data_IF_378991898796
#
_entry.id   IF_378991898796
#
_cell.length_a   1.000
_cell.length_b   1.000
_cell.length_c   1.000
_cell.angle_alpha   90.00
_cell.angle_beta   90.00
_cell.angle_gamma   90.00
#
_symmetry.space_group_name_H-M   'P 1'
#
loop_
_entity.id
_entity.type
_entity.pdbx_description
1 polymer ?
#
# COMPACT_ATOMS: atom_id res chain seq x y z
N UNK A 1 30.70 7.30 -18.19
CA UNK A 1 29.73 6.96 -18.32
C UNK A 1 29.70 5.89 -16.92
N UNK A 2 29.25 6.84 -15.68
CA UNK A 2 29.40 5.82 -14.55
C UNK A 2 28.26 5.14 -13.89
N UNK A 3 28.68 3.46 -14.18
CA UNK A 3 27.85 3.05 -13.27
C UNK A 3 27.88 3.26 -11.92
N UNK A 4 26.52 3.83 -11.51
CA UNK A 4 26.26 3.88 -10.39
C UNK A 4 26.23 2.45 -9.82
N UNK A 5 27.27 2.14 -9.19
CA UNK A 5 27.25 1.00 -8.23
C UNK A 5 25.57 1.24 -6.94
N UNK A 6 24.74 0.75 -7.81
CA UNK A 6 23.54 0.17 -7.14
C UNK A 6 23.92 -0.47 -5.63
N UNK A 7 24.57 -0.22 -4.43
CA UNK A 7 25.09 -0.57 -3.62
C UNK A 7 24.42 -2.05 -2.82
N UNK A 8 23.94 -2.70 -3.90
CA UNK A 8 22.84 -3.98 -3.85
C UNK A 8 21.20 -3.74 -3.23
N UNK A 9 21.32 -2.56 -3.67
CA UNK A 9 19.67 -1.79 -3.63
C UNK A 9 18.96 -2.50 -5.07
N UNK A 10 17.80 -2.96 -5.34
CA UNK A 10 16.96 -3.45 -6.23
C UNK A 10 16.33 -1.94 -7.53
N UNK A 11 15.92 -0.93 -6.60
CA UNK A 11 15.55 0.13 -7.37
C UNK A 11 16.19 1.30 -6.61
N UNK A 12 16.52 1.52 -5.58
CA UNK A 12 17.12 2.24 -4.63
C UNK A 12 16.43 3.63 -4.33
N UNK A 13 15.15 3.01 -3.86
CA UNK A 13 13.90 4.06 -3.42
C UNK A 13 14.37 3.87 -1.56
N UNK A 14 13.49 5.66 -1.06
CA UNK A 14 13.57 5.65 0.32
C UNK A 14 12.76 4.58 1.12
N UNK A 15 11.63 3.45 0.49
CA UNK A 15 10.74 2.68 1.09
C UNK A 15 12.23 1.27 1.13
N UNK A 16 12.60 1.04 0.26
CA UNK A 16 13.68 0.09 0.14
C UNK A 16 14.73 0.00 0.94
N UNK A 17 15.37 1.08 1.11
CA UNK A 17 16.33 1.68 2.56
C UNK A 17 15.79 1.41 3.46
N UNK A 18 14.23 2.23 4.26
CA UNK A 18 13.88 1.95 5.34
C UNK A 18 13.93 0.50 5.93
N UNK A 19 12.94 -0.51 5.29
CA UNK A 19 13.01 -1.49 5.15
C UNK A 19 14.97 -2.65 5.33
N UNK A 20 15.23 -2.36 4.54
CA UNK A 20 16.52 -3.10 4.11
C UNK A 20 17.61 -2.92 5.69
N UNK A 21 17.33 -1.87 5.93
CA UNK A 21 18.60 -1.54 6.90
C UNK A 21 17.58 -1.68 8.37
N UNK A 22 16.25 -2.30 8.28
CA UNK A 22 15.78 -3.02 9.64
C UNK A 22 15.09 -2.05 10.05
N UNK A 23 14.95 -0.42 9.75
CA UNK A 23 14.01 0.22 10.19
C UNK A 23 12.32 0.04 9.68
N UNK A 24 11.48 0.26 10.81
CA UNK A 24 9.86 -0.25 10.76
C UNK A 24 9.31 0.58 9.74
N UNK A 25 9.08 0.23 8.49
CA UNK A 25 8.22 0.90 7.72
C UNK A 25 6.91 1.49 7.44
N UNK A 26 6.85 2.63 7.11
CA UNK A 26 5.34 3.39 7.17
C UNK A 26 5.22 3.61 5.83
N UNK A 27 3.82 3.47 5.18
CA UNK A 27 3.49 3.67 3.55
C UNK A 27 2.40 4.10 4.09
N UNK A 28 1.62 4.87 3.39
CA UNK A 28 0.14 5.53 3.64
C UNK A 28 -0.41 5.81 2.03
N UNK A 29 -1.80 5.89 1.93
CA UNK A 29 -2.56 5.84 0.88
C UNK A 29 -3.16 7.26 0.22
N UNK A 30 -2.45 7.36 -0.79
CA UNK A 30 -3.36 8.62 -1.86
C UNK A 30 -4.21 8.11 -2.63
N UNK A 31 -5.74 8.64 -2.47
CA UNK A 31 -6.26 8.25 -3.69
C UNK A 31 -6.62 9.33 -4.40
N UNK A 32 -6.00 9.11 -5.93
CA UNK A 32 -6.54 10.36 -7.30
C UNK A 32 -7.95 10.83 -6.91
N UNK A 33 -8.21 11.63 -7.83
CA UNK A 33 -9.66 12.77 -7.75
C UNK A 33 -10.01 12.08 -9.08
N UNK A 34 -11.57 11.92 -9.01
CA UNK A 34 -12.49 11.42 -10.49
C UNK A 34 -12.33 12.85 -11.40
N UNK A 35 -11.44 13.65 -11.34
CA UNK A 35 -11.32 14.32 -12.16
C UNK A 35 -9.97 14.97 -12.57
N UNK A 36 -9.88 15.89 -13.49
CA UNK A 36 -8.42 16.30 -13.97
C UNK A 36 -7.51 17.37 -13.27
N UNK A 37 -8.18 17.99 -12.02
CA UNK A 37 -7.69 18.55 -10.86
C UNK A 37 -6.54 17.86 -10.06
N UNK A 38 -5.63 18.35 -11.02
CA UNK A 38 -4.46 18.02 -9.80
C UNK A 38 -3.82 18.89 -9.02
N UNK A 39 -4.90 19.68 -8.29
CA UNK A 39 -4.74 20.48 -6.84
C UNK A 39 -4.90 19.68 -5.37
N UNK A 40 -5.95 18.77 -6.28
CA UNK A 40 -6.12 17.46 -5.16
C UNK A 40 -5.29 16.83 -4.80
N UNK A 41 -3.96 16.28 -5.34
CA UNK A 41 -3.01 15.63 -5.27
C UNK A 41 -2.22 16.80 -4.28
N UNK A 42 -1.53 17.71 -4.70
CA UNK A 42 -1.16 19.11 -3.93
C UNK A 42 -1.54 18.68 -2.14
N UNK A 43 -2.41 19.16 -2.45
CA UNK A 43 -3.28 19.33 -1.11
C UNK A 43 -3.46 18.16 -0.12
N UNK A 44 -3.69 16.89 -0.42
CA UNK A 44 -3.21 15.36 0.18
C UNK A 44 -1.89 15.57 0.10
N UNK A 45 -0.79 15.40 -0.25
CA UNK A 45 0.56 15.65 -0.41
C UNK A 45 0.79 16.45 0.85
N UNK A 46 0.42 17.84 1.54
CA UNK A 46 0.73 18.04 2.61
C UNK A 46 0.52 17.14 3.75
N UNK A 47 -0.83 16.45 3.92
CA UNK A 47 -0.86 15.37 4.99
C UNK A 47 0.79 14.48 5.24
N UNK A 48 0.86 14.22 4.02
CA UNK A 48 1.85 12.79 4.36
C UNK A 48 3.29 12.66 4.12
N UNK A 49 3.66 14.40 3.67
CA UNK A 49 4.69 14.82 3.52
C UNK A 49 5.74 14.56 4.64
N UNK A 50 6.71 13.87 4.88
CA UNK A 50 7.83 13.47 6.15
C UNK A 50 7.27 12.19 6.96
N UNK A 51 6.04 12.04 6.52
CA UNK A 51 5.27 11.21 7.98
C UNK A 51 5.00 9.36 7.23
N UNK A 52 5.42 9.58 5.84
CA UNK A 52 5.48 8.13 5.59
C UNK A 52 6.69 8.08 4.61
N UNK A 53 6.98 6.85 4.34
CA UNK A 53 8.55 6.65 3.76
C UNK A 53 8.05 6.68 2.18
N UNK A 54 7.21 6.14 1.79
CA UNK A 54 6.73 5.99 0.56
C UNK A 54 5.17 6.07 0.69
N UNK A 55 4.39 6.39 -0.73
CA UNK A 55 2.58 6.43 -0.92
C UNK A 55 2.10 6.03 -1.77
N UNK A 56 0.78 5.42 -1.27
CA UNK A 56 0.92 4.31 -2.41
C UNK A 56 0.03 5.18 -3.21
N UNK A 57 -0.38 5.17 -4.85
CA UNK A 57 -1.97 5.96 -5.57
C UNK A 57 -2.20 4.94 -6.30
N UNK A 58 -3.56 4.83 -5.89
CA UNK A 58 -4.20 3.64 -6.53
C UNK A 58 -4.38 4.04 -7.78
N UNK A 59 -4.89 2.96 -8.41
CA UNK A 59 -5.24 2.28 -9.72
C UNK A 59 -6.61 2.06 -9.88
N UNK A 60 -7.64 3.28 -9.67
CA UNK A 60 -8.98 3.27 -10.00
C UNK A 60 -9.81 1.94 -9.23
N UNK A 61 -9.38 2.54 -8.22
CA UNK A 61 -9.27 1.64 -6.39
C UNK A 61 -11.33 1.37 -6.80
N UNK A 62 -11.74 0.05 -6.58
CA UNK A 62 -12.96 -0.11 -6.56
C UNK A 62 -13.71 -0.05 -7.54
N UNK A 63 -12.73 -0.14 -8.87
CA UNK A 63 -13.45 -0.16 -9.92
C UNK A 63 -13.87 0.87 -10.46
N UNK A 64 -13.78 2.49 -10.06
CA UNK A 64 -14.17 3.45 -9.92
C UNK A 64 -13.23 4.23 -10.68
N UNK A 65 -13.59 5.08 -12.08
CA UNK A 65 -12.56 5.54 -12.92
C UNK A 65 -12.12 7.08 -11.90
N UNK A 66 -10.75 7.29 -11.82
CA UNK A 66 -9.93 8.16 -11.30
C UNK A 66 -8.83 8.59 -12.20
N UNK A 67 -7.88 9.72 -11.66
CA UNK A 67 -6.72 10.33 -12.52
C UNK A 67 -5.67 8.97 -12.21
N UNK A 68 -5.18 8.54 -13.62
CA UNK A 68 -4.43 7.08 -13.24
C UNK A 68 -3.38 7.36 -12.18
N UNK A 69 -3.03 6.29 -11.97
CA UNK A 69 -1.63 5.96 -11.13
C UNK A 69 -0.43 7.02 -11.39
N UNK A 70 0.10 6.68 -12.47
CA UNK A 70 1.23 6.96 -13.16
C UNK A 70 1.36 8.71 -12.95
N UNK A 71 0.17 9.36 -13.60
CA UNK A 71 -0.22 10.95 -13.76
C UNK A 71 0.04 11.52 -12.75
N UNK A 72 -0.96 10.85 -11.74
CA UNK A 72 -0.89 11.29 -10.23
C UNK A 72 0.50 11.37 -9.88
N UNK A 73 1.08 9.90 -9.49
CA UNK A 73 2.36 9.98 -9.11
C UNK A 73 3.30 10.85 -9.32
N UNK A 74 3.54 11.30 -10.58
CA UNK A 74 4.31 12.31 -11.01
C UNK A 74 4.09 13.93 -10.68
N UNK A 75 2.32 13.90 -10.12
CA UNK A 75 2.34 15.36 -9.15
C UNK A 75 2.52 15.40 -8.08
N UNK A 76 2.49 14.07 -7.11
CA UNK A 76 3.13 13.64 -5.88
C UNK A 76 4.51 13.56 -6.06
N UNK A 77 5.17 13.45 -6.98
CA UNK A 77 6.62 13.51 -6.48
C UNK A 77 7.25 14.78 -6.41
N UNK A 78 6.39 16.07 -7.41
CA UNK A 78 6.44 17.54 -7.27
C UNK A 78 6.45 17.66 -5.96
N UNK A 79 5.53 17.26 -5.05
CA UNK A 79 5.45 17.82 -3.66
C UNK A 79 6.40 16.95 -2.71
N UNK A 80 6.88 16.02 -3.20
CA UNK A 80 8.38 15.61 -2.47
C UNK A 80 8.09 14.19 -1.72
N UNK A 81 7.02 13.75 -2.60
CA UNK A 81 6.40 12.12 -1.75
C UNK A 81 6.71 11.26 -2.84
N UNK A 82 7.24 10.33 -2.03
CA UNK A 82 7.74 9.10 -2.97
C UNK A 82 6.46 8.42 -3.87
N UNK A 83 6.24 7.73 -4.58
CA UNK A 83 4.94 7.06 -4.93
C UNK A 83 5.47 5.49 -4.98
N UNK A 84 4.13 5.09 -4.63
CA UNK A 84 4.13 3.21 -4.80
C UNK A 84 3.35 3.23 -5.90
N UNK A 85 3.61 3.38 -6.66
CA UNK A 85 2.41 3.46 -7.88
C UNK A 85 1.95 1.88 -7.88
N UNK A 86 0.19 2.13 -7.88
CA UNK A 86 -0.34 0.97 -8.08
C UNK A 86 -0.40 0.38 -9.69
N UNK A 87 -0.18 -0.80 -10.15
CA UNK A 87 -0.80 -1.56 -11.39
C UNK A 87 -2.23 -2.22 -11.40
N UNK A 88 -2.97 -2.30 -11.84
CA UNK A 88 -3.93 -3.59 -12.00
C UNK A 88 -3.87 -4.24 -13.11
N UNK A 89 -3.77 -5.39 -13.29
CA UNK A 89 -4.53 -6.13 -14.34
C UNK A 89 -5.79 -6.60 -15.04
N UNK A 90 -7.00 -5.53 -14.61
CA UNK A 90 -8.29 -5.53 -14.71
C UNK A 90 -8.20 -4.44 -16.07
N UNK A 91 -7.56 -3.39 -16.13
CA UNK A 91 -8.10 -2.60 -16.96
C UNK A 91 -6.62 -2.82 -18.62
N UNK A 92 -5.64 -3.57 -17.88
CA UNK A 92 -4.70 -3.31 -19.22
C UNK A 92 -4.19 -4.96 -19.52
N UNK A 93 -3.92 -5.20 -20.68
CA UNK A 93 -3.11 -6.27 -21.19
C UNK A 93 -1.77 -6.14 -21.10
N UNK A 94 -1.26 -7.06 -21.17
CA UNK A 94 0.57 -7.06 -20.85
C UNK A 94 0.95 -6.11 -22.02
N UNK A 95 0.65 -6.12 -23.07
CA UNK A 95 1.12 -5.25 -23.89
C UNK A 95 1.40 -3.63 -23.88
N UNK A 96 -0.07 -3.63 -22.83
CA UNK A 96 0.02 -2.07 -22.52
C UNK A 96 0.39 -1.56 -21.20
N UNK A 97 0.92 -2.83 -20.86
CA UNK A 97 1.46 -2.76 -18.90
C UNK A 97 2.93 -2.44 -19.07
N UNK A 98 3.51 -3.19 -19.82
CA UNK A 98 5.27 -3.54 -20.23
C UNK A 98 5.78 -1.60 -20.31
N UNK A 99 5.39 -0.64 -21.41
CA UNK A 99 5.95 0.09 -21.81
C UNK A 99 5.07 1.42 -21.04
N UNK A 100 3.69 0.87 -19.97
CA UNK A 100 3.48 1.73 -19.02
C UNK A 100 4.21 1.71 -17.84
N UNK A 101 5.30 0.98 -17.46
CA UNK A 101 6.25 0.46 -16.61
C UNK A 101 8.07 0.84 -16.88
N UNK A 102 7.81 0.89 -18.15
CA UNK A 102 9.49 1.40 -18.82
C UNK A 102 9.32 3.50 -18.36
N UNK A 103 7.76 3.74 -18.93
CA UNK A 103 7.89 5.06 -18.86
C UNK A 103 7.93 5.24 -17.36
N UNK A 104 6.86 4.83 -16.53
CA UNK A 104 7.62 4.92 -15.13
C UNK A 104 8.24 4.63 -14.63
N UNK A 105 9.18 3.72 -14.63
CA UNK A 105 10.66 4.22 -14.05
C UNK A 105 11.41 5.21 -15.13
N UNK A 106 11.46 5.67 -15.88
CA UNK A 106 12.19 7.05 -17.04
C UNK A 106 11.46 7.86 -16.03
N UNK A 107 10.19 8.11 -15.62
CA UNK A 107 9.60 9.64 -14.57
C UNK A 107 10.13 9.29 -13.28
N UNK A 108 11.18 8.40 -12.99
CA UNK A 108 11.67 8.68 -11.63
C UNK A 108 11.09 7.22 -10.28
N UNK A 109 9.83 6.59 -10.81
CA UNK A 109 9.16 6.07 -9.92
C UNK A 109 10.05 4.62 -9.91
N UNK A 110 10.29 4.56 -8.38
CA UNK A 110 11.03 3.41 -8.10
C UNK A 110 9.88 1.95 -7.42
N UNK A 111 8.92 2.51 -6.93
CA UNK A 111 8.22 1.21 -6.23
C UNK A 111 6.43 1.44 -6.97
N UNK A 112 6.38 0.05 -6.64
CA UNK A 112 5.56 -0.83 -7.53
C UNK A 112 4.46 -1.63 -7.15
N UNK A 113 3.04 -1.82 -6.43
CA UNK A 113 2.48 -1.79 -6.30
C UNK A 113 1.74 -3.34 -7.22
N UNK A 114 1.35 -4.62 -7.26
CA UNK A 114 0.97 -5.78 -8.47
C UNK A 114 -0.16 -5.75 -7.86
N UNK A 115 -1.65 -5.80 -8.89
CA UNK A 115 -3.33 -5.96 -8.56
C UNK A 115 -3.62 -6.39 -9.46
N UNK A 116 -4.41 -7.41 -9.10
CA UNK A 116 -5.00 -7.87 -9.80
C UNK A 116 -6.53 -7.08 -10.57
N UNK A 117 -6.78 -6.27 -9.14
CA UNK A 117 -7.91 -5.24 -9.43
C UNK A 117 -9.28 -6.11 -8.92
N UNK A 118 -10.22 -4.77 -8.32
CA UNK A 118 -11.43 -5.31 -8.18
C UNK A 118 -12.56 -5.42 -9.42
N UNK A 119 -14.02 -6.55 -9.85
CA UNK A 119 -14.24 -6.65 -10.76
C UNK A 119 -14.88 -5.40 -11.23
N UNK A 120 -15.25 -5.25 -12.37
CA UNK A 120 -15.72 -3.62 -13.05
C UNK A 120 -17.04 -3.49 -12.06
N UNK A 121 -18.36 -4.95 -12.08
CA UNK A 121 -19.14 -4.48 -11.70
C UNK A 121 -19.08 -4.12 -10.28
N UNK A 122 -18.68 -3.87 -9.45
CA UNK A 122 -18.18 -2.96 -8.47
C UNK A 122 -17.76 -1.31 -8.55
N UNK A 123 -17.78 -1.16 -9.62
CA UNK A 123 -17.30 0.37 -9.79
C UNK A 123 -18.33 0.87 -10.45
N UNK A 124 -18.02 2.51 -11.35
CA UNK A 124 -19.02 3.46 -12.21
C UNK A 124 -19.12 2.76 -13.38
N UNK A 125 -18.42 1.90 -14.43
CA UNK A 125 -18.82 1.56 -15.68
C UNK A 125 -18.82 -0.76 -15.22
N UNK A 126 -20.28 -0.82 -15.08
CA UNK A 126 -20.34 -2.05 -14.78
C UNK A 126 -20.20 -2.99 -15.64
N UNK A 127 -20.65 -2.50 -16.75
CA UNK A 127 -20.32 -2.89 -18.21
C UNK A 127 -19.50 -2.68 -18.89
N UNK A 128 -18.19 -2.42 -18.43
CA UNK A 128 -17.24 -2.57 -18.78
C UNK A 128 -16.48 -3.80 -19.47
N UNK A 129 -15.04 -4.11 -19.90
CA UNK A 129 -14.81 -5.61 -20.23
C UNK A 129 -13.41 -5.74 -19.13
N UNK A 130 -13.74 -6.66 -18.66
CA UNK A 130 -12.38 -6.94 -17.62
C UNK A 130 -11.41 -7.40 -18.94
N UNK A 131 -10.33 -7.03 -18.42
CA UNK A 131 -8.78 -7.37 -19.57
C UNK A 131 -8.65 -9.01 -18.70
N UNK A 132 -7.68 -8.84 -17.51
CA UNK A 132 -7.41 -10.01 -17.06
C UNK A 132 -6.26 -10.58 -18.20
N UNK A 133 -5.47 -10.24 -18.61
CA UNK A 133 -4.64 -10.92 -19.51
C UNK A 133 -3.64 -11.65 -18.74
N UNK A 134 -3.04 -10.87 -17.42
CA UNK A 134 -2.41 -11.54 -16.32
C UNK A 134 -3.29 -11.39 -15.25
N UNK A 135 -2.49 -12.29 -13.48
CA UNK A 135 -3.48 -11.62 -12.72
C UNK A 135 -1.92 -11.32 -12.21
N UNK A 136 -1.96 -11.29 -11.08
CA UNK A 136 -1.00 -10.12 -10.18
C UNK A 136 0.09 -11.00 -9.52
N UNK A 137 -0.13 -12.28 -10.07
CA UNK A 137 1.91 -12.86 -9.57
C UNK A 137 2.30 -12.96 -10.70
N UNK A 138 1.24 -13.19 -12.22
CA UNK A 138 1.97 -13.69 -13.35
C UNK A 138 2.88 -11.77 -13.27
N UNK A 139 1.53 -10.58 -13.17
CA UNK A 139 2.29 -9.23 -13.11
C UNK A 139 3.63 -9.15 -12.14
N UNK A 140 3.65 -9.33 -10.85
CA UNK A 140 5.13 -9.77 -10.21
C UNK A 140 6.14 -10.36 -11.26
N UNK A 141 5.36 -11.63 -11.78
CA UNK A 141 7.14 -12.29 -12.43
C UNK A 141 7.43 -11.69 -13.67
N UNK A 142 6.16 -11.12 -14.33
CA UNK A 142 6.96 -10.26 -15.60
C UNK A 142 7.44 -8.89 -14.92
N UNK A 143 7.21 -8.30 -13.78
CA UNK A 143 8.16 -7.01 -13.56
C UNK A 143 9.88 -7.51 -13.42
N UNK A 144 9.73 -8.88 -12.34
CA UNK A 144 10.68 -9.32 -11.76
C UNK A 144 11.56 -9.90 -13.37
N UNK A 145 11.26 -10.37 -14.13
CA UNK A 145 11.91 -10.64 -15.36
C UNK A 145 12.68 -9.88 -16.28
N UNK A 146 11.48 -8.73 -16.25
CA UNK A 146 12.13 -7.16 -17.08
C UNK A 146 13.13 -6.32 -16.01
N UNK A 147 13.03 -6.56 -14.74
CA UNK A 147 14.11 -5.84 -13.89
C UNK A 147 15.38 -6.82 -13.91
N UNK A 148 15.59 -8.07 -13.41
CA UNK A 148 16.76 -8.93 -13.19
C UNK A 148 17.05 -9.78 -14.75
N UNK A 149 16.08 -9.97 -15.10
CA UNK A 149 16.44 -10.91 -16.75
C UNK A 149 16.95 -9.91 -18.01
N UNK A 150 16.39 -8.61 -17.75
CA UNK A 150 16.48 -7.42 -18.71
C UNK A 150 15.32 -7.90 -20.17
N UNK A 151 14.55 -8.70 -20.19
CA UNK A 151 13.44 -9.04 -20.91
C UNK A 151 12.18 -8.89 -20.52
N UNK A 152 11.82 -8.77 -22.11
CA UNK A 152 9.99 -8.27 -21.51
C UNK A 152 9.58 -9.58 -21.82
N UNK A 153 8.26 -9.79 -21.66
CA UNK A 153 7.60 -11.69 -21.07
C UNK A 153 7.69 -12.14 -22.74
N UNK A 154 7.67 -11.51 -23.56
CA UNK A 154 7.86 -12.58 -24.57
C UNK A 154 9.24 -13.03 -25.02
N UNK A 155 10.24 -12.54 -24.19
CA UNK A 155 11.58 -13.11 -24.32
C UNK A 155 12.81 -12.38 -25.50
N UNK A 156 11.91 -11.24 -25.91
CA UNK A 156 12.81 -10.03 -26.21
C UNK A 156 13.42 -9.22 -25.38
N UNK A 157 15.03 -8.71 -25.68
CA UNK A 157 15.34 -7.93 -24.58
C UNK A 157 14.92 -7.01 -24.83
N UNK A 158 15.13 -6.22 -23.14
CA UNK A 158 14.86 -4.89 -23.39
C UNK A 158 16.26 -4.22 -23.84
N UNK A 159 16.43 -3.28 -24.64
CA UNK A 159 17.53 -2.34 -25.59
C UNK A 159 17.69 -1.09 -24.22
N UNK A 160 19.20 -1.32 -23.85
CA UNK A 160 19.50 0.19 -22.81
C UNK A 160 19.24 -0.09 -21.29
N UNK A 161 18.09 0.69 -20.99
CA UNK A 161 18.30 0.54 -18.92
C UNK A 161 16.86 -0.22 -18.95
N UNK A 162 17.14 -1.27 -17.97
CA UNK A 162 15.74 -1.88 -17.82
C UNK A 162 15.27 -1.54 -16.37
N UNK A 163 13.88 -1.50 -16.26
CA UNK A 163 13.20 -0.82 -15.30
C UNK A 163 13.36 -1.58 -13.81
N UNK A 164 14.31 -0.60 -12.98
CA UNK A 164 14.33 -0.88 -11.44
C UNK A 164 13.36 -0.85 -11.04
N UNK A 165 12.74 -1.28 -10.19
CA UNK A 165 11.28 -1.19 -9.34
C UNK A 165 11.28 -2.35 -7.69
N UNK A 166 11.08 -1.71 -6.50
CA UNK A 166 10.89 -2.22 -5.76
C UNK A 166 9.69 -2.90 -5.45
N UNK A 167 9.42 -4.10 -5.58
CA UNK A 167 8.07 -5.00 -6.57
C UNK A 167 6.94 -5.66 -5.37
N UNK A 168 5.82 -4.82 -4.94
CA UNK A 168 5.08 -4.55 -4.09
C UNK A 168 3.70 -5.69 -4.40
N UNK A 169 3.40 -6.81 -3.43
CA UNK A 169 2.27 -7.28 -3.38
C UNK A 169 1.18 -7.26 -2.72
N UNK A 170 -0.68 -7.42 -3.04
CA UNK A 170 -1.19 -7.32 -1.84
C UNK A 170 -1.40 -8.03 -1.32
N UNK A 171 -1.68 -8.53 0.22
CA UNK A 171 -2.02 -9.97 0.37
C UNK A 171 -3.43 -10.02 1.47
N UNK A 172 -4.37 -10.79 1.44
CA UNK A 172 -5.51 -10.39 2.60
C UNK A 172 -5.68 -11.78 3.47
N UNK A 173 -4.75 -11.38 4.99
CA UNK A 173 -4.58 -12.47 5.96
C UNK A 173 -5.72 -13.06 6.20
N UNK A 174 -7.22 -12.77 5.99
CA UNK A 174 -7.94 -13.34 6.55
C UNK A 174 -9.39 -13.80 5.91
N UNK A 175 -8.96 -13.83 4.30
CA UNK A 175 -10.02 -14.44 3.19
C UNK A 175 -10.04 -16.08 3.43
N UNK A 176 -11.04 -16.63 3.27
CA UNK A 176 -11.13 -17.86 3.08
C UNK A 176 -10.32 -19.02 1.74
N UNK A 177 -10.21 -20.12 1.92
CA UNK A 177 -9.51 -20.76 3.37
C UNK A 177 -8.76 -20.15 3.79
N UNK A 178 -8.85 -19.31 5.15
CA UNK A 178 -7.47 -19.34 5.97
C UNK A 178 -6.05 -19.78 5.95
N UNK A 179 -6.21 -20.87 5.97
CA UNK A 179 -4.93 -22.01 6.12
C UNK A 179 -4.30 -21.75 4.46
N UNK A 180 -5.25 -21.79 3.72
CA UNK A 180 -4.09 -21.08 2.39
C UNK A 180 -3.50 -20.13 2.10
N UNK A 181 -3.84 -19.29 2.87
CA UNK A 181 -3.73 -17.62 2.67
C UNK A 181 -2.06 -17.29 2.67
N UNK A 182 -1.17 -18.17 3.98
CA UNK A 182 0.54 -17.83 3.51
C UNK A 182 0.73 -18.53 2.25
N UNK A 183 0.40 -19.72 1.71
CA UNK A 183 0.47 -20.66 0.60
C UNK A 183 0.69 -19.71 -0.62
N UNK A 184 -0.74 -18.69 -0.58
CA UNK A 184 -1.13 -17.72 -1.22
C UNK A 184 0.28 -16.76 -1.25
N UNK A 185 0.69 -16.03 -0.57
CA UNK A 185 2.05 -15.21 -0.08
C UNK A 185 3.41 -15.85 -0.92
N UNK A 186 3.43 -16.99 -0.52
CA UNK A 186 5.01 -18.05 -0.67
C UNK A 186 4.77 -17.70 -2.28
N UNK A 187 3.60 -18.21 -3.25
CA UNK A 187 3.48 -17.70 -4.90
C UNK A 187 3.98 -16.36 -4.98
N UNK A 188 3.39 -15.43 -4.31
CA UNK A 188 3.46 -13.91 -4.85
C UNK A 188 5.56 -13.70 -4.37
N UNK A 189 5.96 -14.35 -3.46
CA UNK A 189 6.82 -14.20 -2.98
C UNK A 189 8.09 -14.82 -4.25
N UNK A 190 7.28 -16.36 -4.29
CA UNK A 190 8.75 -17.07 -5.53
C UNK A 190 8.11 -16.17 -6.75
N UNK A 191 7.33 -15.59 -7.33
CA UNK A 191 7.09 -14.65 -8.17
C UNK A 191 8.21 -13.71 -8.50
N UNK A 192 8.79 -13.20 -7.26
CA UNK A 192 9.53 -11.92 -6.96
C UNK A 192 9.02 -10.75 -6.45
N UNK A 193 8.27 -11.03 -5.50
CA UNK A 193 7.70 -10.07 -4.98
C UNK A 193 8.69 -9.65 -3.21
N UNK A 194 8.91 -8.12 -3.32
CA UNK A 194 9.96 -7.34 -2.56
C UNK A 194 9.05 -6.98 -1.30
N UNK A 195 8.26 -6.89 -1.60
CA UNK A 195 7.51 -6.45 -0.15
C UNK A 195 6.22 -6.54 -0.47
N UNK A 196 5.22 -7.17 0.80
CA UNK A 196 3.61 -7.01 0.80
C UNK A 196 2.78 -6.15 1.71
N UNK A 197 2.03 -5.26 1.16
CA UNK A 197 0.57 -4.96 2.06
C UNK A 197 -0.29 -6.05 2.32
N UNK A 198 -0.23 -5.68 3.67
CA UNK A 198 -1.81 -6.50 3.61
C UNK A 198 -3.07 -5.79 3.81
N UNK A 199 -4.55 -6.28 3.49
CA UNK A 199 -5.16 -5.85 3.78
C UNK A 199 -5.92 -5.23 5.43
N UNK A 200 -6.25 -4.16 5.78
CA UNK A 200 -6.59 -3.67 7.30
C UNK A 200 -6.83 -4.76 7.90
N UNK A 201 -6.57 -4.86 9.51
CA UNK A 201 -6.59 -5.46 10.14
C UNK A 201 -7.18 -5.38 11.64
N UNK A 202 -8.34 -5.72 11.95
CA UNK A 202 -9.07 -5.31 13.01
C UNK A 202 -9.08 -6.53 13.85
N UNK A 203 -8.09 -7.96 13.66
CA UNK A 203 -8.44 -9.01 14.50
C UNK A 203 -6.86 -9.37 14.69
N UNK A 204 -6.19 -8.61 15.41
CA UNK A 204 -4.54 -8.94 15.88
C UNK A 204 -4.62 -10.07 16.10
N UNK A 205 -5.39 -10.72 16.81
CA UNK A 205 -4.67 -12.10 17.20
C UNK A 205 -4.93 -13.31 16.26
N UNK A 206 -5.79 -13.47 15.08
CA UNK A 206 -6.08 -14.07 13.89
C UNK A 206 -4.87 -13.60 12.99
N UNK A 207 -4.74 -12.29 13.21
CA UNK A 207 -3.52 -11.99 12.56
C UNK A 207 -2.06 -12.40 12.51
N UNK A 208 -1.84 -12.56 14.69
CA UNK A 208 -0.08 -13.28 14.49
C UNK A 208 -0.79 -14.23 14.41
N UNK A 209 -1.90 -15.80 14.28
CA UNK A 209 -1.72 -16.86 14.00
C UNK A 209 -1.21 -16.94 12.26
N UNK A 210 -2.09 -15.81 11.37
CA UNK A 210 -1.05 -15.90 10.20
C UNK A 210 0.06 -16.08 10.34
N UNK A 211 0.51 -14.72 10.66
CA UNK A 211 2.18 -14.70 11.08
C UNK A 211 3.10 -15.49 11.01
N UNK A 212 2.33 -16.35 12.23
CA UNK A 212 3.01 -17.47 12.95
C UNK A 212 3.67 -18.37 11.21
N UNK A 213 2.31 -18.42 10.70
CA UNK A 213 2.23 -19.72 9.30
C UNK A 213 3.66 -19.11 8.69
N UNK A 214 3.30 -18.21 8.30
CA UNK A 214 4.42 -16.77 7.49
C UNK A 214 5.81 -17.12 7.77
N UNK A 215 5.77 -17.28 8.77
CA UNK A 215 7.51 -17.34 9.90
C UNK A 215 7.98 -18.96 9.80
N UNK A 216 6.87 -19.85 10.31
CA UNK A 216 7.06 -21.32 9.85
C UNK A 216 7.37 -21.71 8.14
N UNK A 217 7.41 -20.91 7.46
CA UNK A 217 7.21 -21.29 6.02
C UNK A 217 8.73 -20.20 5.72
N UNK A 218 9.14 -19.66 6.54
CA UNK A 218 10.29 -18.74 6.35
C UNK A 218 10.03 -17.55 5.26
N UNK A 219 8.96 -17.25 4.57
CA UNK A 219 8.97 -16.24 4.19
C UNK A 219 9.29 -14.52 4.80
N UNK A 220 9.20 -14.62 5.91
CA UNK A 220 9.54 -13.24 6.82
C UNK A 220 10.94 -12.79 5.93
N UNK A 221 11.88 -13.49 6.07
CA UNK A 221 13.09 -13.96 5.61
C UNK A 221 13.32 -13.26 4.01
N UNK A 222 12.45 -13.59 3.11
CA UNK A 222 12.39 -13.02 2.00
C UNK A 222 11.85 -12.18 1.72
N UNK A 223 10.46 -11.28 2.01
CA UNK A 223 9.83 -10.63 1.88
C UNK A 223 9.12 -9.50 2.91
N UNK A 224 9.47 -7.98 3.06
CA UNK A 224 8.86 -7.40 3.72
C UNK A 224 7.89 -7.48 3.63
N UNK A 225 6.96 -7.67 5.00
CA UNK A 225 5.25 -7.45 5.42
C UNK A 225 5.04 -6.53 6.09
N UNK A 226 4.20 -5.43 5.10
CA UNK A 226 3.85 -4.52 6.14
C UNK A 226 2.24 -4.58 6.80
N UNK A 227 1.83 -4.80 7.73
CA UNK A 227 0.65 -4.73 8.12
C UNK A 227 -0.42 -3.54 7.79
N UNK A 228 -1.51 -4.16 6.77
CA UNK A 228 -2.69 -2.13 6.47
C UNK A 228 -2.90 -1.99 7.94
N UNK A 229 -3.43 -1.33 8.22
CA UNK A 229 -4.02 -0.13 9.59
C UNK A 229 -4.63 0.56 8.93
N UNK A 230 -5.65 1.28 9.64
CA UNK A 230 -6.46 2.25 9.31
C UNK A 230 -7.46 2.96 10.47
N UNK A 231 -7.95 4.32 10.77
CA UNK A 231 -8.44 4.59 11.58
C UNK A 231 -10.05 4.37 11.36
N UNK A 232 -10.83 3.97 12.54
CA UNK A 232 -12.08 4.07 11.55
C UNK A 232 -13.23 5.20 12.22
N UNK A 233 -13.82 5.51 10.86
CA UNK A 233 -14.26 7.13 10.88
C UNK A 233 -15.44 7.53 12.06
N UNK A 234 -16.15 5.69 12.06
CA UNK A 234 -17.56 5.67 12.72
C UNK A 234 -18.30 4.51 13.26
N UNK A 235 -18.91 3.98 14.27
CA UNK A 235 -19.61 3.22 14.66
C UNK A 235 -20.40 2.18 13.27
N UNK A 236 -20.91 3.13 12.54
CA UNK A 236 -21.38 2.40 11.37
C UNK A 236 -20.33 2.25 9.89
N UNK A 237 -19.16 2.76 9.75
CA UNK A 237 -18.07 2.68 8.98
C UNK A 237 -18.08 1.14 9.71
N UNK A 238 -17.45 0.88 10.91
CA UNK A 238 -17.07 -0.66 11.15
C UNK A 238 -18.56 -1.56 10.99
N UNK A 239 -18.97 -1.31 11.42
CA UNK A 239 -19.85 -2.52 11.14
C UNK A 239 -20.20 -2.44 9.47
N UNK A 240 -20.14 -1.70 8.36
CA UNK A 240 -20.44 -1.94 7.10
C UNK A 240 -18.79 -2.70 6.55
N UNK A 241 -17.61 -2.20 7.07
CA UNK A 241 -16.37 -3.27 7.10
C UNK A 241 -16.55 -4.88 7.67
N UNK A 242 -17.10 -4.93 8.61
CA UNK A 242 -17.57 -6.27 9.17
C UNK A 242 -18.21 -7.01 8.11
N UNK A 243 -19.57 -6.21 8.09
CA UNK A 243 -20.48 -7.26 7.40
C UNK A 243 -20.75 -6.95 5.73
N UNK A 244 -19.93 -5.91 5.53
CA UNK A 244 -20.36 -6.02 4.04
C UNK A 244 -18.80 -5.98 2.69
N UNK A 245 -17.39 -5.96 3.81
CA UNK A 245 -15.97 -5.74 3.02
C UNK A 245 -15.82 -7.65 2.75
N UNK A 246 -16.16 -8.02 1.98
CA UNK A 246 -15.74 -9.35 2.07
C UNK A 246 -13.85 -9.28 2.44
N UNK A 247 -13.55 -10.37 3.74
CA UNK A 247 -12.23 -10.74 3.68
C UNK A 247 -11.60 -9.56 4.86
N UNK A 248 -12.53 -9.00 5.70
CA UNK A 248 -12.20 -7.82 6.36
C UNK A 248 -13.30 -8.45 7.72
N UNK A 249 -12.20 -8.87 8.83
CA UNK A 249 -12.64 -9.16 10.29
C UNK A 249 -12.46 -7.72 10.79
N UNK A 250 -13.87 -7.43 11.62
CA UNK A 250 -13.45 -5.71 12.55
C UNK A 250 -14.69 -7.18 13.83
N UNK A 251 -13.94 -6.83 15.01
CA UNK A 251 -14.03 -7.34 16.15
C UNK A 251 -15.26 -6.52 17.10
N UNK A 252 -16.35 -6.89 17.46
CA UNK A 252 -17.19 -6.25 18.26
C UNK A 252 -16.96 -5.17 19.40
N UNK A 253 -15.65 -5.37 20.08
CA UNK A 253 -14.72 -4.48 21.04
C UNK A 253 -14.96 -2.93 20.05
N UNK A 254 -14.12 -3.35 18.77
CA UNK A 254 -13.65 -2.02 18.12
C UNK A 254 -15.53 -1.01 17.91
N UNK A 255 -16.22 -2.21 17.37
CA UNK A 255 -17.99 -0.85 17.30
C UNK A 255 -18.45 -0.69 18.84
N UNK A 256 -18.06 -1.51 19.33
CA UNK A 256 -18.32 -1.14 21.03
C UNK A 256 -17.77 0.49 21.11
N UNK A 257 -16.38 0.42 21.05
CA UNK A 257 -15.70 1.30 21.35
C UNK A 257 -16.41 2.70 21.00
N UNK A 258 -16.35 2.19 19.47
CA UNK A 258 -16.87 3.73 18.81
C UNK A 258 -18.21 3.95 18.85
N UNK A 259 -19.29 3.49 19.34
CA UNK A 259 -20.53 3.88 20.41
C UNK A 259 -20.30 4.70 21.47
N UNK A 260 -19.55 3.63 22.42
CA UNK A 260 -19.29 4.74 23.32
C UNK A 260 -18.65 6.08 23.60
N UNK A 261 -18.21 6.10 22.25
CA UNK A 261 -17.37 7.06 22.16
C UNK A 261 -18.09 8.56 21.72
N UNK A 262 -19.46 8.19 21.50
CA UNK A 262 -20.62 9.13 21.25
C UNK A 262 -21.94 9.36 22.39
N UNK A 263 -21.32 8.22 23.27
CA UNK A 263 -21.91 7.98 24.70
C UNK A 263 -22.37 9.74 24.90
N UNK A 264 -23.88 10.10 25.44
CA UNK A 264 -24.01 11.11 25.69
C UNK A 264 -23.94 12.76 24.96
N UNK A 265 -23.59 12.57 23.72
CA UNK A 265 -23.72 13.43 22.35
C UNK A 265 -24.60 13.27 22.29
N UNK A 266 -25.55 14.57 21.54
CA UNK A 266 -26.82 14.36 21.15
C UNK A 266 -26.41 14.07 19.64
N UNK A 267 -28.02 13.45 19.09
CA UNK A 267 -27.54 12.57 17.75
C UNK A 267 -27.52 14.10 16.42
N UNK A 268 -28.11 15.30 17.25
CA UNK A 268 -28.22 16.37 16.53
C UNK A 268 -27.01 17.19 16.20
N UNK A 269 -26.27 17.17 17.09
CA UNK A 269 -24.74 17.47 17.08
C UNK A 269 -23.93 16.75 16.73
N UNK A 270 -23.88 16.61 14.89
CA UNK A 270 -23.36 15.96 13.97
C UNK A 270 -21.71 16.30 14.02
N UNK A 271 -21.46 17.62 14.36
CA UNK A 271 -19.90 18.07 14.89
C UNK A 271 -19.10 17.22 16.07
N UNK A 272 -19.76 17.58 16.95
CA UNK A 272 -19.02 16.91 18.40
C UNK A 272 -19.07 15.33 18.46
N UNK A 273 -20.37 14.86 17.31
CA UNK A 273 -19.96 12.98 17.07
C UNK A 273 -18.76 12.60 15.77
N UNK A 274 -18.95 13.85 15.08
CA UNK A 274 -17.73 13.25 14.42
C UNK A 274 -16.48 13.35 14.43
N UNK A 275 -16.36 14.78 15.65
CA UNK A 275 -14.79 14.66 16.11
C UNK A 275 -14.61 13.36 17.43
N UNK A 276 -15.60 13.01 18.39
CA UNK A 276 -15.53 11.95 19.29
C UNK A 276 -15.06 10.62 18.41
N UNK A 277 -16.11 10.17 17.34
CA UNK A 277 -15.54 9.18 15.86
C UNK A 277 -13.97 8.99 16.01
N UNK A 278 -13.53 10.54 15.71
CA UNK A 278 -12.48 10.56 14.73
C UNK A 278 -11.19 10.27 15.40
N UNK A 279 -11.34 11.10 16.91
CA UNK A 279 -10.51 10.83 17.69
C UNK A 279 -10.39 9.15 17.82
N UNK A 280 -11.32 8.75 18.56
CA UNK A 280 -11.38 7.28 19.00
C UNK A 280 -11.21 6.32 18.15
N UNK A 281 -11.04 6.62 16.39
CA UNK A 281 -10.82 5.81 15.42
C UNK A 281 -9.02 5.84 15.31
N UNK A 282 -8.80 7.26 15.54
CA UNK A 282 -7.08 7.07 15.40
C UNK A 282 -6.60 6.71 16.62
N UNK A 283 -6.83 6.90 18.12
CA UNK A 283 -6.62 6.16 19.43
C UNK A 283 -6.31 4.60 18.83
N UNK A 284 -7.52 3.55 18.36
CA UNK A 284 -7.44 2.62 18.24
C UNK A 284 -6.30 2.38 17.01
N UNK A 285 -6.29 2.95 15.82
CA UNK A 285 -5.30 2.37 15.00
C UNK A 285 -4.07 2.45 15.70
N UNK A 286 -3.52 3.48 16.46
CA UNK A 286 -1.90 3.69 17.07
C UNK A 286 -2.02 2.41 18.04
N UNK A 287 -2.71 2.19 18.86
CA UNK A 287 -3.55 0.91 19.79
C UNK A 287 -2.84 -0.21 18.74
N UNK A 288 -3.00 -0.63 18.09
CA UNK A 288 -3.09 -1.51 16.96
C UNK A 288 -1.33 -1.22 16.00
N UNK A 289 -1.16 -0.40 15.81
CA UNK A 289 0.15 0.02 15.66
C UNK A 289 1.14 -0.54 16.04
N UNK A 290 1.26 -0.37 17.60
CA UNK A 290 1.92 -1.13 19.15
C UNK A 290 1.93 -2.06 19.01
N UNK A 291 0.62 -3.02 18.76
CA UNK A 291 0.63 -4.32 19.33
C UNK A 291 1.09 -4.93 17.78
N UNK A 292 0.66 -4.16 16.83
CA UNK A 292 1.19 -5.06 15.77
C UNK A 292 2.75 -5.06 15.36
N UNK A 293 3.73 -4.08 16.03
CA UNK A 293 4.81 -4.31 16.17
C UNK A 293 5.52 -5.08 16.68
N UNK A 294 5.27 -5.97 17.51
CA UNK A 294 5.61 -7.01 18.38
C UNK A 294 5.44 -8.19 17.93
N UNK A 295 4.80 -7.98 16.47
CA UNK A 295 4.49 -9.06 16.04
C UNK A 295 5.70 -10.08 15.56
N UNK A 296 6.28 -11.07 15.28
CA UNK A 296 7.72 -11.54 14.10
C UNK A 296 7.32 -11.25 13.03
N UNK A 297 7.92 -11.07 12.17
CA UNK A 297 7.77 -10.96 10.54
C UNK A 297 7.19 -10.16 10.14
N UNK A 298 7.03 -8.79 10.94
CA UNK A 298 5.92 -7.50 10.58
C UNK A 298 7.33 -6.36 10.17
N UNK A 299 7.41 -6.06 9.49
CA UNK A 299 8.75 -4.95 8.85
C UNK A 299 8.33 -3.56 8.91
N UNK A 300 6.88 -3.63 8.92
CA UNK A 300 6.03 -2.19 8.90
C UNK A 300 4.75 -2.18 9.28
N UNK A 301 3.85 -0.73 8.69
CA UNK A 301 2.87 -0.71 8.33
C UNK A 301 2.21 0.30 7.36
N UNK A 302 1.00 -0.11 6.42
CA UNK A 302 0.38 0.51 5.46
C UNK A 302 -0.78 1.33 6.23
N UNK A 303 -0.82 2.06 6.21
CA UNK A 303 -2.32 2.73 6.66
C UNK A 303 -2.54 3.74 5.65
N UNK A 304 -4.12 2.86 5.31
CA UNK A 304 -5.27 3.13 4.96
C UNK A 304 -5.90 4.35 5.35
N UNK A 305 -5.46 5.32 5.53
CA UNK A 305 -6.35 6.80 6.05
C UNK A 305 -7.64 6.97 4.56
N UNK A 306 -8.63 6.01 3.92
CA UNK A 306 -8.73 6.96 2.87
C UNK A 306 -10.10 7.73 2.81
N UNK A 307 -9.40 8.95 2.12
CA UNK A 307 -9.96 10.05 2.36
C UNK A 307 -10.54 10.81 3.82
N UNK A 308 -8.83 10.51 3.88
CA UNK A 308 -8.37 11.29 5.61
C UNK A 308 -7.41 11.10 5.64
N UNK A 309 -6.29 11.88 4.71
CA UNK A 309 -4.95 11.69 4.52
C UNK A 309 -4.55 12.82 5.79
N UNK A 310 -5.06 13.59 6.37
CA UNK A 310 -5.16 14.38 7.68
C UNK A 310 -4.65 13.71 9.04
N UNK A 311 -5.25 12.12 9.14
CA UNK A 311 -5.35 11.38 10.13
C UNK A 311 -3.53 10.61 9.85
N UNK A 312 -3.53 10.63 9.12
CA UNK A 312 -1.58 10.00 8.99
C UNK A 312 -0.50 10.29 10.08
N UNK A 313 -0.43 11.96 10.21
CA UNK A 313 0.35 12.65 11.19
C UNK A 313 -0.18 11.89 12.52
N UNK A 314 -1.06 12.59 12.94
CA UNK A 314 -1.32 11.60 14.34
C UNK A 314 -1.35 10.53 15.16
N UNK A 315 -1.59 9.66 14.03
CA UNK A 315 -1.38 8.25 14.24
C UNK A 315 0.34 7.88 14.10
N UNK A 316 0.78 8.59 12.93
CA UNK A 316 2.71 8.04 12.93
C UNK A 316 3.03 8.52 14.22
N UNK A 317 2.77 9.81 14.48
CA UNK A 317 3.50 10.53 15.67
C UNK A 317 2.85 10.29 16.98
N UNK A 318 1.82 9.59 17.28
CA UNK A 318 0.94 8.58 18.58
C UNK A 318 1.59 7.42 18.79
N UNK A 319 1.64 6.70 17.80
CA UNK A 319 2.53 5.65 17.66
C UNK A 319 4.05 5.49 17.74
N UNK A 320 4.89 6.75 18.01
CA UNK A 320 5.72 6.49 18.12
C UNK A 320 6.88 5.94 16.98
N UNK A 321 6.63 6.85 15.53
CA UNK A 321 7.23 6.53 14.49
C UNK A 321 7.86 7.27 13.68
N UNK A 322 8.20 8.33 15.00
CA UNK A 322 8.69 9.60 14.22
C UNK A 322 10.16 10.15 14.73
N UNK A 323 10.78 10.94 14.03
CA UNK A 323 10.78 10.82 12.93
C UNK A 323 11.37 10.00 12.34
N UNK A 324 11.16 9.91 10.77
CA UNK A 324 11.02 8.97 9.85
C UNK A 324 12.60 8.60 9.19
N UNK A 325 13.03 7.56 9.18
CA UNK A 325 14.21 7.33 8.96
C UNK A 325 14.77 7.92 7.21
N UNK A 326 15.86 8.37 6.53
CA UNK A 326 16.41 8.82 5.66
C UNK A 326 17.44 8.53 5.30
N UNK A 327 17.35 8.04 3.65
CA UNK A 327 18.94 7.81 3.28
C UNK A 327 19.42 8.65 3.21
N UNK A 328 21.23 8.41 4.17
CA UNK A 328 21.76 10.07 3.98
C UNK A 328 22.19 10.74 2.63
N UNK A 329 21.94 12.07 2.68
CA UNK A 329 22.17 12.47 1.33
C UNK A 329 23.08 12.12 0.42
N UNK A 330 23.26 11.90 -1.26
CA UNK A 330 24.27 11.51 -1.35
C UNK A 330 25.02 12.77 -1.46
N UNK A 331 26.40 12.32 -1.23
CA UNK A 331 27.28 13.24 -1.05
C UNK A 331 28.08 14.41 -2.11
N UNK A 332 27.31 14.93 -2.50
CA UNK A 332 27.35 16.20 -3.84
C UNK A 332 28.98 15.84 -3.70
N UNK A 333 29.58 14.98 -5.06
CA UNK A 333 31.22 15.95 -5.56
C UNK A 333 31.06 17.18 -5.83
N UNK A 334 31.34 17.70 -5.21
CA UNK A 334 32.19 19.17 -5.58
C UNK A 334 33.22 19.24 -6.36
N UNK A 335 32.77 19.09 -8.09
CA UNK A 335 34.10 19.68 -8.65
C UNK A 335 33.86 21.32 -8.48
#
# INVERSE_FOLDING_TARGET
MAEEQTNGYKAGSTLEYVLREGHFGVTAELGPPQSADGGVIREKAQFLRDVADAVNITDNQTAIVRMSSIGSAVLAMRESLEPIIQMTCRDRNRLAMQPDLLAAHALGMRNLLCLTGDHHSFGNHPTAKNVHDLDSIQLIRMVKDMRDEKCFQCGDPIKGEAPQFFIGAASNPFGDPFEFRPYRLAKKVAAGADFVQTQLIYDIPRFREFMKRVVDLGLHEKVYILAGVGPIKSAGAARYMRDKVPGMIVREEYVERMNAAVAGIPKEDKGRRRDAWQNEGIKICIEQIQEIREIEGVAGVHIMAIEWEEAVRPIVEGAGLMPRPRPAPAATSVE
#
